data_IF_649564970985
#
_entry.id   IF_649564970985
#
_cell.length_a   1.000
_cell.length_b   1.000
_cell.length_c   1.000
_cell.angle_alpha   90.00
_cell.angle_beta   90.00
_cell.angle_gamma   90.00
#
_symmetry.space_group_name_H-M   'P 1'
#
loop_
_entity.id
_entity.type
_entity.pdbx_description
1 polymer ?
#
# COMPACT_ATOMS: atom_id res chain seq x y z
N UNK A 1 9.53 20.38 21.69
CA UNK A 1 9.07 20.45 20.50
C UNK A 1 7.84 19.81 20.08
N UNK A 2 6.66 20.02 19.49
CA UNK A 2 5.48 19.15 19.27
C UNK A 2 5.53 18.48 18.34
N UNK A 3 6.14 17.01 18.05
CA UNK A 3 6.00 16.76 16.35
C UNK A 3 4.76 16.58 15.58
N UNK A 4 4.22 17.54 14.63
CA UNK A 4 3.03 17.40 14.18
C UNK A 4 3.14 16.09 13.71
N UNK A 5 2.54 15.09 14.43
CA UNK A 5 2.13 14.05 13.58
C UNK A 5 0.93 13.42 12.97
N UNK A 6 0.30 14.69 12.98
CA UNK A 6 -1.27 14.63 12.40
C UNK A 6 -1.14 14.49 10.50
N UNK A 7 0.25 15.60 10.14
CA UNK A 7 0.11 16.04 8.92
C UNK A 7 0.19 14.74 7.66
N UNK A 8 1.69 13.59 8.46
CA UNK A 8 2.47 12.44 8.12
C UNK A 8 1.57 11.38 7.45
N UNK A 9 0.55 10.88 7.80
CA UNK A 9 -0.17 9.93 7.06
C UNK A 9 -0.65 10.76 5.40
N UNK A 10 -1.60 11.42 5.97
CA UNK A 10 -2.04 12.44 4.80
C UNK A 10 -1.30 12.42 3.30
N UNK A 11 -0.58 13.13 3.71
CA UNK A 11 0.62 13.64 3.03
C UNK A 11 1.47 12.71 2.42
N UNK A 12 1.74 11.93 2.87
CA UNK A 12 2.65 10.46 2.59
C UNK A 12 1.64 9.82 1.38
N UNK A 13 1.01 9.59 1.67
CA UNK A 13 -0.53 8.69 0.90
C UNK A 13 -0.80 9.91 -0.18
N UNK A 14 -0.91 11.04 0.11
CA UNK A 14 -0.67 12.24 -1.30
C UNK A 14 0.54 11.89 -1.87
N UNK A 15 1.28 12.14 -1.49
CA UNK A 15 2.72 11.97 -2.55
C UNK A 15 2.97 10.68 -3.16
N UNK A 16 2.65 9.72 -2.72
CA UNK A 16 2.46 8.23 -3.03
C UNK A 16 1.49 8.41 -4.45
N UNK A 17 0.37 8.77 -4.16
CA UNK A 17 -1.16 8.48 -5.31
C UNK A 17 -0.04 9.29 -6.45
N UNK A 18 0.64 10.50 -6.28
CA UNK A 18 1.13 11.33 -7.56
C UNK A 18 2.18 10.62 -8.43
N UNK A 19 3.32 10.17 -7.42
CA UNK A 19 4.00 9.46 -7.76
C UNK A 19 4.36 8.23 -8.16
N UNK A 20 3.47 7.29 -7.93
CA UNK A 20 3.64 6.19 -8.05
C UNK A 20 2.20 5.86 -9.59
N UNK A 21 2.71 4.90 -10.35
CA UNK A 21 2.25 5.08 -11.74
C UNK A 21 1.31 3.73 -11.73
N UNK A 22 -0.04 3.86 -10.97
CA UNK A 22 -1.08 3.34 -10.82
C UNK A 22 -1.59 2.74 -11.85
N UNK A 23 -1.37 3.34 -13.18
CA UNK A 23 -2.31 3.19 -14.58
C UNK A 23 -1.08 1.80 -15.13
N UNK A 24 0.32 2.12 -15.40
CA UNK A 24 1.06 1.02 -15.86
C UNK A 24 0.73 -0.08 -15.15
N UNK A 25 0.59 -0.59 -14.10
CA UNK A 25 0.33 -1.86 -13.81
C UNK A 25 -1.48 -2.11 -13.72
N UNK A 26 -2.20 -1.52 -14.23
CA UNK A 26 -3.52 -1.38 -14.18
C UNK A 26 -4.04 -2.61 -15.34
N UNK A 27 -3.14 -2.89 -16.51
CA UNK A 27 -2.88 -3.78 -17.18
C UNK A 27 -2.54 -5.46 -16.79
N UNK A 28 -1.62 -5.51 -16.61
CA UNK A 28 -0.96 -6.23 -15.47
C UNK A 28 -1.96 -7.35 -14.55
N UNK A 29 -2.49 -6.01 -13.61
CA UNK A 29 -3.39 -6.39 -12.69
C UNK A 29 -4.88 -7.34 -13.08
N UNK A 30 -5.59 -6.57 -13.37
CA UNK A 30 -6.42 -7.07 -14.77
C UNK A 30 -6.53 -8.64 -15.47
N UNK A 31 -5.39 -8.36 -16.23
CA UNK A 31 -4.74 -10.05 -16.42
C UNK A 31 -4.99 -11.04 -15.18
N UNK A 32 -5.04 -10.86 -13.90
CA UNK A 32 -5.20 -11.49 -12.80
C UNK A 32 -6.36 -12.34 -12.58
N UNK A 33 -7.46 -11.60 -13.69
CA UNK A 33 -8.99 -12.28 -13.75
C UNK A 33 -9.58 -12.60 -15.72
N UNK A 34 -9.90 -13.16 -15.28
CA UNK A 34 -10.82 -13.91 -16.89
C UNK A 34 -11.46 -13.33 -17.21
N UNK A 35 -12.19 -12.32 -15.78
CA UNK A 35 -14.10 -11.82 -16.22
C UNK A 35 -13.39 -10.64 -15.69
N UNK A 36 -14.12 -9.12 -16.46
CA UNK A 36 -13.95 -7.94 -15.61
C UNK A 36 -14.44 -7.93 -13.87
N UNK A 37 -13.34 -7.81 -13.12
CA UNK A 37 -13.56 -7.35 -11.38
C UNK A 37 -14.36 -6.97 -11.31
N UNK A 38 -15.12 -7.26 -9.96
CA UNK A 38 -16.01 -6.49 -9.31
C UNK A 38 -15.59 -5.24 -8.70
N UNK A 39 -14.17 -5.42 -8.67
CA UNK A 39 -13.78 -3.83 -7.72
C UNK A 39 -12.85 -3.13 -8.53
N UNK A 40 -12.45 -2.31 -8.75
CA UNK A 40 -11.59 -1.52 -9.32
C UNK A 40 -10.47 -1.97 -8.96
N UNK A 41 -9.12 -2.83 -9.72
CA UNK A 41 -8.01 -3.31 -9.64
C UNK A 41 -7.07 -2.03 -8.70
N UNK A 42 -6.68 -0.75 -8.66
CA UNK A 42 -5.89 0.27 -8.89
C UNK A 42 -6.58 0.57 -6.65
N UNK A 43 -8.04 0.60 -6.87
CA UNK A 43 -8.85 -0.06 -5.71
C UNK A 43 -8.03 -0.74 -4.37
N UNK A 44 -8.18 -1.81 -5.13
CA UNK A 44 -7.78 -3.08 -3.82
C UNK A 44 -6.19 -3.10 -4.21
N UNK A 45 -5.37 -2.73 -5.06
CA UNK A 45 -3.75 -2.81 -4.88
C UNK A 45 -4.07 -1.02 -3.73
N UNK A 46 -4.80 0.05 -3.63
CA UNK A 46 -4.46 0.99 -2.67
C UNK A 46 -4.88 0.39 -1.48
N UNK A 47 -5.70 0.20 -1.42
CA UNK A 47 -6.06 -1.11 0.11
C UNK A 47 -4.75 -1.84 0.61
N UNK A 48 -4.08 -2.60 0.21
CA UNK A 48 -3.05 -2.94 0.30
C UNK A 48 -2.12 -2.67 0.39
N UNK A 49 -2.02 -1.14 -0.28
CA UNK A 49 -0.81 -0.12 0.00
C UNK A 49 -1.04 0.11 1.81
N UNK A 50 -2.48 0.48 1.61
CA UNK A 50 -2.26 1.23 3.26
C UNK A 50 -2.06 0.32 4.23
N UNK A 51 -3.01 -1.05 3.88
CA UNK A 51 -2.64 -2.21 4.91
C UNK A 51 -0.70 -2.99 5.17
N UNK A 52 0.10 -2.25 3.96
CA UNK A 52 1.23 -2.28 3.95
C UNK A 52 2.00 -1.27 5.15
N UNK A 53 1.76 -0.15 4.61
CA UNK A 53 2.16 0.95 5.28
C UNK A 53 2.10 1.37 6.79
N UNK A 54 0.42 1.14 7.00
CA UNK A 54 0.22 1.43 7.81
C UNK A 54 0.11 0.10 9.13
N UNK A 55 0.15 -1.34 8.71
CA UNK A 55 0.62 -2.42 9.42
C UNK A 55 -0.70 -2.72 9.57
N UNK A 56 -1.67 -2.43 9.14
CA UNK A 56 -3.60 -2.94 9.67
C UNK A 56 -4.01 -4.84 9.67
N UNK A 57 -4.42 -5.15 10.47
CA UNK A 57 -4.05 -6.34 10.44
C UNK A 57 -5.54 -6.52 8.90
N UNK A 58 -5.84 -7.86 8.99
CA UNK A 58 -7.02 -8.31 7.85
C UNK A 58 -8.04 -8.27 8.84
N UNK A 59 -8.18 -8.79 10.11
CA UNK A 59 -9.32 -8.51 10.58
C UNK A 59 -9.82 -7.20 10.93
N UNK A 60 -9.44 -6.05 10.57
CA UNK A 60 -10.02 -4.78 10.79
C UNK A 60 -9.73 -4.10 10.43
N UNK A 61 -9.54 -4.19 8.49
CA UNK A 61 -8.90 -3.44 7.54
C UNK A 61 -9.69 -2.98 7.35
N UNK A 62 -11.09 -3.15 7.26
CA UNK A 62 -12.38 -2.73 6.61
C UNK A 62 -12.90 -1.77 7.62
N UNK A 63 -12.64 -1.95 8.97
CA UNK A 63 -13.20 -0.95 9.94
C UNK A 63 -12.05 0.27 10.44
N UNK A 64 -10.92 0.10 9.99
CA UNK A 64 -9.53 1.00 10.49
C UNK A 64 -9.83 2.05 9.47
N UNK A 65 -9.72 1.44 7.66
CA UNK A 65 -9.97 2.06 6.49
C UNK A 65 -10.81 3.33 6.86
N UNK A 66 -12.48 3.02 6.99
CA UNK A 66 -13.19 3.50 7.28
C UNK A 66 -13.24 4.41 8.38
N UNK A 67 -12.71 4.75 9.41
CA UNK A 67 -12.56 5.33 10.74
C UNK A 67 -11.24 6.75 10.08
N UNK A 68 -10.52 6.40 9.33
CA UNK A 68 -9.62 7.31 8.73
C UNK A 68 -10.51 8.16 7.40
N UNK A 69 -10.24 9.34 7.58
CA UNK A 69 -10.75 10.34 6.61
C UNK A 69 -9.55 10.54 5.48
N UNK A 70 -8.07 10.19 5.97
CA UNK A 70 -7.32 10.29 5.00
C UNK A 70 -7.38 8.73 4.31
N UNK A 71 -7.45 8.12 4.39
CA UNK A 71 -7.85 6.70 4.54
C UNK A 71 -9.17 6.53 3.11
N UNK A 72 -10.01 7.20 3.67
CA UNK A 72 -11.20 7.25 2.77
C UNK A 72 -10.93 8.15 1.67
N UNK A 73 -10.44 9.24 1.99
CA UNK A 73 -10.00 10.42 0.67
C UNK A 73 -8.62 9.45 -0.17
N UNK A 74 -7.99 8.79 0.25
CA UNK A 74 -7.23 8.28 -1.02
C UNK A 74 -7.57 7.20 -1.56
N UNK A 75 -8.80 6.46 -0.80
CA UNK A 75 -9.55 5.90 -2.02
C UNK A 75 -10.86 6.11 -3.07
N UNK A 76 -11.22 7.46 -2.91
CA UNK A 76 -12.21 7.90 -3.53
C UNK A 76 -13.67 7.87 -2.60
N UNK A 77 -13.67 7.59 -1.48
CA UNK A 77 -14.79 7.28 -0.64
C UNK A 77 -15.52 5.55 -0.66
N UNK A 78 -14.93 4.96 -1.30
CA UNK A 78 -15.08 3.37 -1.49
C UNK A 78 -14.08 2.56 -0.66
N UNK A 79 -14.94 1.37 -0.07
CA UNK A 79 -14.04 0.56 0.77
C UNK A 79 -14.15 -0.71 0.43
N UNK A 80 -13.39 -1.37 -0.39
CA UNK A 80 -13.33 -2.70 -0.83
C UNK A 80 -13.54 -3.47 0.15
N UNK A 81 -14.49 -5.02 0.08
CA UNK A 81 -14.18 -6.07 1.16
C UNK A 81 -13.61 -6.80 1.33
N UNK A 82 -13.05 -6.81 2.80
CA UNK A 82 -11.75 -7.86 3.10
C UNK A 82 -11.51 -8.66 2.10
N UNK A 83 -12.76 -9.84 2.15
CA UNK A 83 -12.75 -10.83 0.97
C UNK A 83 -12.04 -10.67 -0.24
N UNK A 84 -12.71 -9.81 -0.90
CA UNK A 84 -12.22 -9.06 -2.10
C UNK A 84 -10.91 -8.93 -2.22
N UNK A 85 -10.26 -8.03 -1.50
CA UNK A 85 -8.98 -7.41 -1.29
C UNK A 85 -7.83 -8.73 -0.78
N UNK A 86 -8.32 -9.66 0.00
CA UNK A 86 -8.07 -10.73 0.41
C UNK A 86 -7.52 -11.97 -0.83
N UNK A 87 -8.21 -12.20 -1.74
CA UNK A 87 -8.57 -13.06 -3.00
C UNK A 87 -7.40 -12.30 -4.05
N UNK A 88 -7.73 -10.73 -4.19
CA UNK A 88 -6.56 -10.07 -4.92
C UNK A 88 -5.27 -10.50 -4.48
N UNK A 89 -5.15 -10.22 -3.30
CA UNK A 89 -3.71 -10.54 -2.67
C UNK A 89 -3.20 -11.62 -2.82
N UNK A 90 -4.29 -13.25 -2.90
CA UNK A 90 -3.88 -14.21 -3.32
C UNK A 90 -3.55 -14.72 -4.51
N UNK A 91 -3.73 -13.86 -5.62
CA UNK A 91 -3.62 -13.97 -6.87
C UNK A 91 -2.80 -13.52 -7.11
N UNK A 92 -1.99 -12.03 -6.54
CA UNK A 92 -0.76 -11.65 -6.78
C UNK A 92 0.38 -12.65 -6.10
N UNK A 93 0.07 -13.18 -5.59
CA UNK A 93 1.06 -14.31 -4.74
C UNK A 93 1.60 -15.72 -5.87
N UNK A 94 0.03 -15.86 -6.45
CA UNK A 94 0.27 -17.13 -6.82
C UNK A 94 0.45 -17.30 -8.99
N UNK A 95 0.82 -15.96 -9.16
CA UNK A 95 1.30 -15.32 -10.42
C UNK A 95 2.39 -14.97 -10.39
N UNK A 96 2.76 -16.47 -11.00
CA UNK A 96 4.51 -16.27 -11.40
C UNK A 96 4.56 -15.19 -12.67
N UNK A 97 5.88 -14.71 -12.85
CA UNK A 97 6.17 -13.65 -13.88
C UNK A 97 7.13 -14.42 -14.36
N UNK A 98 8.13 -14.60 -13.65
CA UNK A 98 9.71 -15.56 -14.19
C UNK A 98 10.03 -16.86 -13.23
N UNK A 99 10.95 -17.06 -13.24
CA UNK A 99 11.24 -18.44 -12.15
C UNK A 99 12.01 -18.35 -11.05
N UNK A 100 10.94 -18.33 -10.04
CA UNK A 100 11.18 -17.42 -8.58
C UNK A 100 10.62 -16.48 -8.23
N UNK A 101 9.92 -15.72 -9.20
CA UNK A 101 9.60 -14.15 -9.25
C UNK A 101 8.09 -14.18 -9.27
N UNK A 102 7.29 -13.97 -8.36
CA UNK A 102 5.85 -13.58 -8.82
C UNK A 102 5.68 -11.76 -8.69
N UNK A 103 4.21 -11.50 -9.28
CA UNK A 103 4.17 -10.69 -9.33
C UNK A 103 3.37 -9.65 -8.24
N UNK A 104 3.07 -10.38 -7.10
CA UNK A 104 3.33 -9.33 -5.85
C UNK A 104 4.68 -9.20 -5.70
N UNK A 105 6.47 -9.93 -5.73
CA UNK A 105 7.48 -9.21 -5.60
C UNK A 105 8.01 -8.52 -6.23
N UNK A 106 7.48 -8.64 -7.15
CA UNK A 106 7.92 -7.04 -8.22
C UNK A 106 6.99 -5.99 -7.93
N UNK A 107 5.69 -6.29 -7.82
CA UNK A 107 4.98 -4.98 -7.34
C UNK A 107 4.95 -4.22 -5.98
N UNK A 108 5.79 -5.07 -5.15
CA UNK A 108 6.24 -4.59 -3.61
C UNK A 108 7.74 -3.83 -4.07
N UNK A 109 8.39 -4.38 -4.21
CA UNK A 109 9.35 -3.76 -4.53
C UNK A 109 9.49 -2.24 -5.71
N UNK A 110 8.48 -2.41 -6.37
CA UNK A 110 8.25 -0.65 -7.14
C UNK A 110 7.39 -0.04 -5.92
N UNK A 111 6.76 -0.33 -5.18
CA UNK A 111 5.82 0.27 -4.37
C UNK A 111 7.05 0.90 -3.08
N UNK A 112 7.48 -0.16 -2.72
CA UNK A 112 8.89 0.18 -1.58
C UNK A 112 9.81 1.11 -2.46
N UNK A 113 9.99 1.19 -3.81
CA UNK A 113 10.98 2.14 -4.21
C UNK A 113 9.54 3.38 -4.15
N UNK A 114 8.96 3.81 -4.68
CA UNK A 114 8.08 4.80 -4.78
C UNK A 114 7.64 4.97 -3.08
N UNK A 115 7.60 4.66 -1.95
CA UNK A 115 7.55 4.42 -0.64
C UNK A 115 9.02 5.36 -0.10
N UNK A 116 10.15 4.62 -0.58
CA UNK A 116 11.48 5.68 0.12
C UNK A 116 11.76 6.19 -0.38
N UNK A 117 11.62 6.57 -2.07
CA UNK A 117 11.36 8.40 -2.66
C UNK A 117 10.40 9.30 -2.17
N UNK A 118 9.65 8.85 -1.52
CA UNK A 118 8.57 9.90 -1.00
C UNK A 118 8.89 10.18 0.86
N UNK A 119 9.77 9.06 1.07
CA UNK A 119 9.83 9.32 2.91
C UNK A 119 11.26 10.22 2.69
N UNK A 120 12.32 10.12 1.72
CA UNK A 120 13.37 10.38 1.81
C UNK A 120 12.90 11.78 1.58
N UNK A 121 11.88 12.37 0.78
CA UNK A 121 11.53 14.16 0.17
C UNK A 121 11.22 14.36 1.69
N UNK A 122 10.96 13.55 2.60
CA UNK A 122 10.01 14.43 3.72
C UNK A 122 11.25 14.79 4.50
N UNK A 123 12.39 13.50 5.05
CA UNK A 123 13.25 13.56 5.92
C UNK A 123 13.88 15.01 5.27
N UNK A 124 14.46 15.01 3.74
CA UNK A 124 15.03 16.24 3.99
C UNK A 124 14.55 17.36 4.14
N UNK A 125 13.08 17.37 3.79
CA UNK A 125 12.20 18.73 4.63
C UNK A 125 11.84 18.66 6.35
N UNK A 126 12.71 17.97 6.61
CA UNK A 126 12.87 17.99 8.33
C UNK A 126 11.95 17.00 8.96
N UNK A 127 10.93 16.26 8.06
CA UNK A 127 10.27 15.85 9.27
C UNK A 127 10.46 14.28 9.74
N UNK A 128 10.24 13.69 10.36
CA UNK A 128 9.94 12.40 11.31
C UNK A 128 8.85 11.46 10.87
N UNK A 129 8.78 10.36 10.07
CA UNK A 129 7.61 9.78 9.84
C UNK A 129 7.69 8.51 10.44
N UNK A 130 6.72 8.75 11.51
CA UNK A 130 6.59 7.15 12.06
C UNK A 130 5.65 6.11 11.48
N UNK A 131 6.21 5.54 10.41
CA UNK A 131 5.66 4.56 9.88
C UNK A 131 5.86 3.01 10.09
N UNK A 132 4.57 2.56 10.45
CA UNK A 132 4.52 1.18 11.20
C UNK A 132 5.36 -0.04 10.53
N UNK A 133 6.31 0.00 9.73
CA UNK A 133 7.16 -0.71 8.79
C UNK A 133 8.55 -0.48 9.87
N UNK A 134 9.07 0.40 10.88
CA UNK A 134 10.21 0.72 11.10
C UNK A 134 10.48 -0.58 12.40
N UNK A 135 9.12 -1.18 12.74
CA UNK A 135 9.14 -2.18 13.90
C UNK A 135 9.94 -3.25 13.26
N UNK A 136 9.76 -3.44 11.97
CA UNK A 136 10.59 -4.86 11.07
C UNK A 136 11.86 -4.65 11.07
N UNK A 137 12.86 -3.67 10.57
CA UNK A 137 14.15 -3.38 10.30
C UNK A 137 14.71 -3.71 11.36
N UNK A 138 14.18 -3.09 12.86
CA UNK A 138 15.40 -3.57 14.04
C UNK A 138 14.90 -4.74 14.92
N UNK A 139 14.54 -6.06 14.18
CA UNK A 139 14.99 -7.37 14.62
C UNK A 139 15.64 -8.47 14.25
N UNK A 140 16.76 -7.57 13.06
CA UNK A 140 17.92 -8.22 13.15
C UNK A 140 18.86 -8.04 13.36
N UNK A 141 18.75 -7.44 15.29
CA UNK A 141 20.47 -7.52 15.81
C UNK A 141 20.28 -8.11 17.08
N UNK A 142 21.06 -8.89 17.49
CA UNK A 142 21.28 -9.33 18.85
C UNK A 142 19.71 -10.53 19.30
N UNK A 143 20.43 -11.68 19.49
CA UNK A 143 21.65 -12.11 20.46
C UNK A 143 21.85 -13.89 19.89
#
# INVERSE_FOLDING_TARGET
MTVKAISTEKDLLLKVDKSFPWETFRSKLKSLYSKKPKWDVISLLKVLLIKFVFDISWNNLEGEIRDSKSFMDFLGGKVPPKSTVFFFYKKLQQTVIQEGETMRTTLMDELNKALNKAISEYREKGFELEVGREKTIGSRTTT
#
